data_IF_871855233706
#
_entry.id   IF_871855233706
#
_cell.length_a   1.000
_cell.length_b   1.000
_cell.length_c   1.000
_cell.angle_alpha   90.00
_cell.angle_beta   90.00
_cell.angle_gamma   90.00
#
_symmetry.space_group_name_H-M   'P 1'
#
loop_
_entity.id
_entity.type
_entity.pdbx_description
1 polymer ?
#
# COMPACT_ATOMS: atom_id res chain seq x y z
N UNK A 1 18.17 1.21 7.31
CA UNK A 1 17.75 3.09 7.03
C UNK A 1 16.40 2.33 6.42
N UNK A 2 15.35 3.40 7.06
CA UNK A 2 13.92 2.84 6.57
C UNK A 2 13.60 4.14 5.31
N UNK A 3 13.99 5.23 5.11
CA UNK A 3 14.18 6.21 4.44
C UNK A 3 14.25 5.75 3.23
N UNK A 4 15.70 4.90 2.98
CA UNK A 4 15.80 4.58 1.55
C UNK A 4 15.29 3.57 0.30
N UNK A 5 14.20 2.55 1.68
CA UNK A 5 13.82 1.79 0.68
C UNK A 5 12.38 2.02 0.35
N UNK A 6 11.48 3.28 0.89
CA UNK A 6 10.87 4.05 0.73
C UNK A 6 10.48 4.96 0.03
N UNK A 7 11.23 6.10 -0.74
CA UNK A 7 12.09 6.37 -2.00
C UNK A 7 12.22 5.33 -3.20
N UNK A 8 12.69 4.30 -3.02
CA UNK A 8 13.29 3.29 -3.84
C UNK A 8 11.85 2.70 -4.39
N UNK A 9 10.61 2.35 -3.13
CA UNK A 9 9.38 1.80 -3.78
C UNK A 9 8.89 2.67 -4.71
N UNK A 10 8.57 4.26 -3.86
CA UNK A 10 8.00 4.78 -4.50
C UNK A 10 8.44 5.63 -6.06
N UNK A 11 9.98 5.43 -6.32
CA UNK A 11 10.52 5.62 -7.41
C UNK A 11 9.92 4.53 -8.41
N UNK A 12 10.42 3.32 -7.73
CA UNK A 12 10.02 1.99 -8.65
C UNK A 12 8.45 1.87 -9.04
N UNK A 13 7.56 2.63 -8.39
CA UNK A 13 6.00 2.21 -9.16
C UNK A 13 5.95 3.22 -9.92
N UNK A 14 5.95 4.63 -10.21
CA UNK A 14 6.04 5.42 -11.14
C UNK A 14 7.69 5.46 -12.31
N UNK A 15 7.96 4.97 -12.04
CA UNK A 15 9.16 4.04 -12.95
C UNK A 15 8.44 3.02 -14.07
N UNK A 16 7.59 2.15 -13.33
CA UNK A 16 7.33 0.76 -14.16
C UNK A 16 5.82 1.60 -15.02
N UNK A 17 5.31 2.28 -13.67
CA UNK A 17 4.18 2.96 -14.62
C UNK A 17 4.64 3.55 -16.18
N UNK A 18 5.35 5.00 -16.39
CA UNK A 18 6.32 5.16 -17.61
C UNK A 18 6.47 3.93 -18.72
N UNK A 19 7.39 3.17 -17.88
CA UNK A 19 7.65 2.31 -18.97
C UNK A 19 6.73 1.11 -19.49
N UNK A 20 5.60 0.64 -18.72
CA UNK A 20 4.41 0.04 -19.13
C UNK A 20 3.79 0.82 -20.04
N UNK A 21 3.86 2.30 -19.91
CA UNK A 21 3.12 3.18 -20.65
C UNK A 21 4.00 3.32 -22.26
N UNK A 22 4.94 3.01 -22.21
CA UNK A 22 6.13 3.13 -23.40
C UNK A 22 6.15 1.70 -24.17
N UNK A 23 5.76 0.77 -23.70
CA UNK A 23 5.60 -0.72 -23.88
C UNK A 23 6.57 -1.54 -23.93
N UNK A 24 7.31 -1.22 -22.84
CA UNK A 24 8.43 -2.18 -21.64
C UNK A 24 7.30 -2.91 -20.72
N UNK A 25 7.56 -4.13 -21.04
CA UNK A 25 7.41 -5.10 -19.88
C UNK A 25 8.36 -5.72 -18.88
N UNK A 26 8.16 -4.84 -17.78
CA UNK A 26 8.71 -4.88 -17.11
C UNK A 26 8.95 -6.97 -16.40
N UNK A 27 9.74 -6.88 -15.82
CA UNK A 27 10.11 -8.34 -14.95
C UNK A 27 8.68 -8.54 -13.95
N UNK A 28 8.15 -7.33 -13.33
CA UNK A 28 7.37 -7.92 -12.42
C UNK A 28 5.85 -7.68 -13.57
N UNK A 29 5.29 -7.08 -14.48
CA UNK A 29 4.52 -7.45 -15.33
C UNK A 29 4.52 -8.96 -15.88
N UNK A 30 5.86 -9.33 -16.01
CA UNK A 30 5.90 -10.93 -16.75
C UNK A 30 5.58 -11.81 -15.70
N UNK A 31 5.75 -11.72 -14.15
CA UNK A 31 5.71 -12.78 -13.49
C UNK A 31 4.36 -12.75 -13.23
N UNK A 32 3.44 -11.49 -12.90
CA UNK A 32 2.21 -11.68 -12.03
C UNK A 32 1.14 -11.50 -13.03
N UNK A 33 1.29 -11.65 -14.50
CA UNK A 33 0.08 -10.84 -15.91
C UNK A 33 0.27 -11.91 -16.51
N UNK A 34 -0.23 -13.00 -17.07
CA UNK A 34 -0.69 -13.42 -18.39
C UNK A 34 -0.29 -12.86 -19.22
N UNK A 35 0.31 -13.50 -19.99
CA UNK A 35 0.84 -12.37 -21.64
C UNK A 35 -0.47 -11.94 -22.41
N UNK A 36 -1.61 -12.61 -22.70
CA UNK A 36 -2.96 -12.32 -23.31
C UNK A 36 -3.33 -11.27 -22.32
N UNK A 37 -3.33 -11.01 -21.08
CA UNK A 37 -4.19 -9.49 -20.31
C UNK A 37 -2.51 -8.54 -20.31
N UNK A 38 -1.19 -8.51 -20.53
CA UNK A 38 -0.43 -7.44 -20.48
C UNK A 38 -0.96 -6.61 -21.29
N UNK A 39 -1.50 -6.60 -22.31
CA UNK A 39 -1.83 -5.42 -23.56
C UNK A 39 -2.75 -4.26 -22.63
N UNK A 40 -3.07 -4.75 -21.23
CA UNK A 40 -4.68 -3.95 -20.75
C UNK A 40 -3.51 -3.14 -19.62
N UNK A 41 -2.48 -4.14 -18.95
CA UNK A 41 -1.46 -2.76 -18.07
C UNK A 41 -0.86 -2.09 -18.59
N UNK A 42 -0.08 -2.10 -19.61
CA UNK A 42 0.12 -1.05 -21.40
C UNK A 42 -0.83 0.37 -21.00
N UNK A 43 -2.17 -0.33 -21.57
CA UNK A 43 -3.45 0.93 -21.84
C UNK A 43 -3.21 1.48 -20.62
N UNK A 44 -3.73 0.90 -19.37
CA UNK A 44 -4.30 1.49 -18.11
C UNK A 44 -3.04 2.46 -18.32
N UNK A 45 -1.65 2.07 -17.75
CA UNK A 45 -0.42 2.82 -17.88
C UNK A 45 -0.63 4.26 -18.90
N UNK A 46 -1.02 3.95 -20.26
CA UNK A 46 -0.62 4.67 -20.64
C UNK A 46 -2.38 6.12 -20.60
N UNK A 47 -3.02 5.64 -19.99
CA UNK A 47 -4.36 5.95 -19.73
C UNK A 47 -4.13 7.09 -18.79
N UNK A 48 -3.37 6.93 -17.78
CA UNK A 48 -2.86 6.90 -16.43
C UNK A 48 -1.65 8.28 -16.48
N UNK A 49 -1.33 8.10 -17.48
CA UNK A 49 0.14 8.98 -17.76
C UNK A 49 -0.44 10.33 -18.99
N UNK A 50 -1.40 10.01 -19.62
CA UNK A 50 -1.98 10.69 -20.44
C UNK A 50 -3.00 11.95 -19.36
N UNK A 51 -3.57 11.42 -18.66
CA UNK A 51 -4.18 12.13 -17.22
C UNK A 51 -3.34 12.94 -16.93
N UNK A 52 -1.91 12.43 -16.04
CA UNK A 52 -1.10 13.30 -15.75
C UNK A 52 -0.76 14.46 -16.54
N UNK A 53 -0.49 13.91 -17.89
CA UNK A 53 -0.13 14.97 -18.77
C UNK A 53 -1.12 15.71 -18.88
N UNK A 54 -2.31 16.12 -19.16
CA UNK A 54 -3.66 16.45 -19.21
C UNK A 54 -3.99 17.33 -18.12
N UNK A 55 -3.40 16.83 -16.85
CA UNK A 55 -3.47 17.52 -15.90
C UNK A 55 -2.64 18.98 -15.84
N UNK A 56 -1.24 18.37 -16.41
CA UNK A 56 -0.22 19.14 -16.19
C UNK A 56 -0.53 20.33 -17.50
N UNK A 57 -0.78 19.85 -18.40
CA UNK A 57 -1.10 20.63 -19.53
C UNK A 57 -2.54 21.53 -19.48
N UNK A 58 -3.11 21.40 -18.33
CA UNK A 58 -4.94 22.32 -17.97
C UNK A 58 -3.82 23.22 -16.99
N UNK A 59 -3.01 22.81 -16.01
CA UNK A 59 -2.66 24.03 -14.68
C UNK A 59 -1.57 25.35 -15.86
N UNK A 60 -0.70 24.85 -16.72
CA UNK A 60 -0.09 25.60 -17.52
C UNK A 60 -0.94 26.43 -18.11
N UNK A 61 -1.90 25.64 -19.01
CA UNK A 61 -3.26 26.66 -19.77
C UNK A 61 -4.12 27.57 -19.50
N UNK A 62 -4.31 26.87 -17.90
CA UNK A 62 -5.34 27.70 -16.84
C UNK A 62 -4.26 28.85 -15.78
N UNK A 63 -3.33 29.01 -15.88
CA UNK A 63 -2.44 29.81 -14.84
C UNK A 63 -2.44 29.68 -13.62
N UNK A 64 -3.38 28.15 -13.43
CA UNK A 64 -3.00 27.49 -11.72
C UNK A 64 -2.75 26.63 -11.56
N UNK A 65 -2.57 25.91 -10.32
CA UNK A 65 -1.84 24.71 -9.96
C UNK A 65 -2.88 23.91 -8.83
N UNK A 66 -4.35 24.40 -9.22
CA UNK A 66 -5.26 23.73 -8.55
C UNK A 66 -5.24 22.28 -9.11
N UNK A 67 -5.65 21.85 -10.58
CA UNK A 67 -5.35 20.46 -11.41
C UNK A 67 -4.52 19.86 -10.57
N UNK A 68 -3.62 20.26 -10.54
CA UNK A 68 -2.18 19.41 -9.68
C UNK A 68 -2.38 19.18 -8.07
N UNK A 69 -3.03 20.32 -7.87
CA UNK A 69 -3.34 20.24 -6.21
C UNK A 69 -4.28 18.98 -5.90
N UNK A 70 -5.41 19.39 -6.51
CA UNK A 70 -6.58 18.52 -6.45
C UNK A 70 -6.38 17.15 -6.73
N UNK A 71 -5.30 17.02 -8.21
CA UNK A 71 -5.64 15.85 -8.22
C UNK A 71 -3.98 14.95 -8.40
N UNK A 72 -3.39 15.53 -8.52
CA UNK A 72 -1.74 14.62 -8.71
C UNK A 72 -1.18 14.31 -6.90
N UNK A 73 -1.77 15.98 -6.59
CA UNK A 73 -0.68 15.64 -4.90
C UNK A 73 -1.43 14.74 -4.01
N UNK A 74 -3.01 14.21 -3.95
CA UNK A 74 -3.18 13.69 -3.17
C UNK A 74 -3.21 12.33 -3.57
N UNK A 75 -2.93 11.96 -4.62
CA UNK A 75 -2.62 10.72 -5.21
C UNK A 75 -1.07 10.64 -4.76
N UNK A 76 -0.40 11.19 -5.07
CA UNK A 76 0.83 11.41 -4.54
C UNK A 76 0.96 10.92 -2.99
N UNK A 77 0.55 11.81 -2.28
CA UNK A 77 0.37 11.60 -0.51
C UNK A 77 -0.40 9.92 -0.05
N UNK A 78 -1.19 9.35 -1.14
CA UNK A 78 -2.23 8.01 -0.91
C UNK A 78 -1.03 7.09 -0.87
N UNK A 79 0.26 7.28 -1.73
CA UNK A 79 1.31 6.22 -1.53
C UNK A 79 1.72 5.88 0.32
N UNK A 80 1.83 7.51 0.74
CA UNK A 80 2.49 7.38 1.75
C UNK A 80 1.69 6.26 2.99
N UNK A 81 0.30 6.20 2.47
CA UNK A 81 -0.21 4.82 3.06
C UNK A 81 0.21 3.49 2.90
N UNK A 82 1.26 2.98 1.67
CA UNK A 82 2.16 2.14 1.77
C UNK A 82 3.39 1.87 3.02
N UNK A 83 3.21 3.35 3.21
CA UNK A 83 4.22 3.08 4.99
C UNK A 83 3.67 2.61 5.56
N UNK A 84 2.05 2.88 6.11
CA UNK A 84 1.37 2.21 7.40
C UNK A 84 1.15 0.01 6.93
N UNK A 85 0.78 0.46 5.44
CA UNK A 85 0.86 -1.21 5.45
C UNK A 85 2.31 -2.07 5.26
N UNK A 86 3.70 -1.10 5.02
CA UNK A 86 4.63 -2.14 5.18
C UNK A 86 5.06 -2.14 6.73
N UNK A 87 4.86 -1.14 7.60
CA UNK A 87 4.63 -1.30 9.12
C UNK A 87 3.94 -2.78 9.50
N UNK A 88 3.25 -3.09 8.90
CA UNK A 88 2.23 -4.39 9.54
C UNK A 88 3.02 -5.48 8.55
N UNK A 89 3.71 -5.90 7.90
CA UNK A 89 4.31 -7.01 7.29
C UNK A 89 6.24 -6.73 7.63
N UNK A 90 6.77 -5.90 8.29
CA UNK A 90 7.67 -5.71 8.44
C UNK A 90 8.19 -6.42 10.00
N UNK A 91 9.59 -7.44 9.26
CA UNK A 91 10.12 -8.01 10.25
C UNK A 91 8.81 -9.30 11.06
N UNK A 92 8.25 -9.62 10.17
CA UNK A 92 7.54 -10.67 10.43
C UNK A 92 8.12 -11.84 8.92
N UNK A 93 7.31 -13.26 9.28
CA UNK A 93 7.38 -14.01 8.33
C UNK A 93 7.01 -13.98 7.44
N UNK A 94 7.97 -14.05 6.48
CA UNK A 94 7.42 -14.26 5.03
C UNK A 94 6.54 -15.41 4.37
N UNK A 95 5.86 -16.05 3.10
CA UNK A 95 5.49 -17.24 2.54
C UNK A 95 4.90 -17.96 3.53
N UNK A 96 4.54 -17.64 4.89
CA UNK A 96 3.80 -18.32 6.30
C UNK A 96 2.02 -18.34 5.05
N UNK A 97 1.98 -19.77 5.62
CA UNK A 97 -0.07 -20.33 5.23
C UNK A 97 -0.53 -19.04 6.38
N UNK A 98 -0.44 -18.93 6.92
CA UNK A 98 -1.30 -18.23 8.45
C UNK A 98 -0.62 -16.79 8.85
N UNK A 99 -1.86 -16.25 8.01
CA UNK A 99 -1.83 -14.60 8.17
C UNK A 99 -1.74 -14.39 9.18
N UNK A 100 -1.97 -14.56 10.38
CA UNK A 100 -1.58 -14.03 12.20
C UNK A 100 0.18 -14.05 12.29
N UNK A 101 0.57 -14.89 11.67
CA UNK A 101 2.42 -14.58 11.61
C UNK A 101 2.87 -13.57 10.73
N UNK A 102 2.62 -13.40 10.00
CA UNK A 102 2.92 -12.83 8.79
C UNK A 102 2.04 -11.54 8.38
N UNK A 103 1.51 -11.01 9.30
CA UNK A 103 1.00 -9.53 9.32
C UNK A 103 0.38 -9.28 10.76
N UNK A 104 -0.15 -7.99 10.84
CA UNK A 104 -0.16 -7.71 12.37
C UNK A 104 -1.53 -6.41 12.09
N UNK A 105 -2.03 -6.68 12.92
CA UNK A 105 -3.51 -5.38 13.04
C UNK A 105 -2.93 -4.42 14.67
N UNK A 106 -3.32 -2.81 14.11
CA UNK A 106 -2.63 -2.12 14.95
C UNK A 106 -3.86 -0.97 14.90
N UNK A 107 -3.48 -0.53 16.53
CA UNK A 107 -4.47 0.17 16.75
C UNK A 107 -4.70 2.05 16.35
N UNK A 108 -4.98 2.52 15.51
CA UNK A 108 -5.39 3.82 15.08
C UNK A 108 -6.62 4.45 15.82
N UNK A 109 -6.08 6.29 15.76
CA UNK A 109 -7.58 7.22 16.04
C UNK A 109 -8.43 6.83 15.16
N UNK A 110 -9.70 7.56 15.31
CA UNK A 110 -10.90 7.50 14.40
C UNK A 110 -10.42 8.05 12.84
N UNK A 111 -9.56 9.26 13.31
CA UNK A 111 -9.57 9.62 11.88
C UNK A 111 -8.86 9.27 10.94
N UNK A 112 -7.36 8.53 11.08
CA UNK A 112 -6.23 7.99 10.71
C UNK A 112 -7.16 6.90 10.33
N UNK A 113 -7.81 6.08 11.39
CA UNK A 113 -8.79 4.93 11.12
C UNK A 113 -9.57 4.97 9.20
N UNK A 114 -10.36 5.79 9.59
CA UNK A 114 -11.25 6.70 8.72
C UNK A 114 -10.18 6.53 7.22
N UNK A 115 -9.08 7.43 7.17
CA UNK A 115 -8.15 7.89 6.01
C UNK A 115 -7.72 6.54 5.01
N UNK A 116 -7.36 5.63 6.54
CA UNK A 116 -7.15 4.26 5.97
C UNK A 116 -7.49 3.00 5.97
N UNK A 117 -9.19 3.47 5.39
CA UNK A 117 -10.26 2.81 5.42
C UNK A 117 -10.19 1.65 6.09
N UNK A 118 -10.08 1.41 7.46
CA UNK A 118 -10.31 0.39 8.30
C UNK A 118 -8.87 -0.78 7.71
N UNK A 119 -7.47 0.23 7.21
CA UNK A 119 -6.41 -1.15 6.81
C UNK A 119 -5.99 -1.74 8.02
N UNK A 120 -6.02 -1.02 9.04
CA UNK A 120 -5.18 -1.44 10.26
C UNK A 120 -5.79 -2.54 11.01
N UNK A 121 -6.88 -3.10 10.77
CA UNK A 121 -7.79 -4.40 10.82
C UNK A 121 -6.94 -5.65 9.97
N UNK A 122 -5.61 -5.54 9.42
CA UNK A 122 -4.92 -6.04 8.45
C UNK A 122 -4.80 -7.44 8.64
N UNK A 123 -4.30 -7.78 9.53
CA UNK A 123 -4.80 -9.52 10.04
C UNK A 123 -6.10 -10.33 9.31
N UNK A 124 -7.01 -9.47 10.11
CA UNK A 124 -8.30 -9.81 9.50
C UNK A 124 -8.81 -9.70 8.08
N UNK A 125 -7.98 -8.90 7.62
CA UNK A 125 -8.28 -7.95 6.17
C UNK A 125 -7.59 -9.42 5.34
N UNK A 126 -6.44 -9.90 5.65
CA UNK A 126 -5.63 -11.11 5.05
C UNK A 126 -6.29 -12.78 5.18
N UNK A 127 -6.77 -12.72 6.45
CA UNK A 127 -7.93 -14.01 6.39
C UNK A 127 -8.74 -13.74 5.80
N UNK A 128 -9.51 -12.40 5.37
CA UNK A 128 -11.27 -12.55 4.74
C UNK A 128 -11.18 -11.55 3.84
N UNK A 129 -10.21 -11.53 3.04
CA UNK A 129 -9.81 -10.31 1.63
C UNK A 129 -11.22 -9.66 0.96
N UNK A 130 -12.51 -10.77 1.10
CA UNK A 130 -13.56 -10.19 0.46
C UNK A 130 -14.64 -9.39 1.16
N UNK A 131 -14.22 -9.17 2.39
CA UNK A 131 -15.00 -8.56 3.63
C UNK A 131 -14.73 -7.14 3.85
N UNK A 132 -15.76 -6.22 2.87
CA UNK A 132 -15.30 -4.82 3.00
C UNK A 132 -14.57 -4.63 4.18
N UNK A 133 -14.10 -2.88 3.94
CA UNK A 133 -13.32 -2.54 5.01
C UNK A 133 -13.60 -1.82 5.96
N UNK A 134 -14.94 -1.07 6.14
CA UNK A 134 -15.96 -1.02 6.76
C UNK A 134 -16.98 -1.75 8.05
N UNK A 135 -16.30 -3.11 7.34
CA UNK A 135 -17.10 -4.54 8.20
C UNK A 135 -16.09 -5.22 9.07
N UNK A 136 -14.56 -5.16 8.84
CA UNK A 136 -13.66 -5.55 9.76
C UNK A 136 -13.53 -5.48 11.08
N UNK A 137 -13.89 -4.04 11.78
CA UNK A 137 -14.36 -4.05 13.11
C UNK A 137 -15.52 -5.32 13.54
N UNK A 138 -16.30 -5.50 12.87
CA UNK A 138 -17.26 -6.27 13.17
C UNK A 138 -16.80 -7.72 13.41
N UNK A 139 -15.87 -8.12 12.48
CA UNK A 139 -15.00 -9.44 11.91
C UNK A 139 -14.33 -9.68 12.86
N UNK A 140 -13.73 -8.64 13.24
CA UNK A 140 -12.58 -8.52 14.67
C UNK A 140 -13.55 -9.22 16.26
N UNK A 141 -14.47 -8.64 15.93
CA UNK A 141 -15.17 -8.31 16.96
C UNK A 141 -15.34 -10.60 17.46
N UNK A 142 -16.09 -10.91 16.33
CA UNK A 142 -16.30 -12.16 16.20
C UNK A 142 -15.53 -13.16 16.13
N UNK A 143 -14.11 -12.85 15.70
CA UNK A 143 -13.18 -13.81 15.83
C UNK A 143 -12.16 -13.42 16.52
N UNK A 144 -12.37 -12.20 18.01
CA UNK A 144 -11.07 -11.91 18.49
C UNK A 144 -10.04 -12.78 20.00
N UNK A 145 -11.06 -13.97 19.46
CA UNK A 145 -10.17 -15.03 20.80
C UNK A 145 -9.20 -15.94 19.48
N UNK A 146 -9.13 -15.84 17.89
CA UNK A 146 -8.70 -16.59 17.50
C UNK A 146 -7.31 -15.28 17.14
N UNK A 147 -7.59 -14.03 17.10
CA UNK A 147 -6.62 -13.36 16.84
C UNK A 147 -5.50 -12.56 17.75
N UNK A 148 -4.02 -12.65 17.06
CA UNK A 148 -2.76 -11.75 17.70
C UNK A 148 -3.70 -10.50 18.42
N UNK A 149 -3.27 -10.17 19.05
CA UNK A 149 -3.22 -8.45 20.06
C UNK A 149 -3.14 -7.43 19.16
N UNK A 150 -4.20 -6.52 19.06
CA UNK A 150 -3.68 -5.37 18.22
C UNK A 150 -2.36 -4.16 18.67
N UNK A 151 -1.30 -3.89 18.20
CA UNK A 151 -0.08 -3.18 18.44
C UNK A 151 -0.98 -2.08 19.06
N UNK A 152 -0.09 -1.22 19.68
CA UNK A 152 -0.23 0.06 19.37
C UNK A 152 0.89 0.99 18.87
N UNK A 153 0.40 2.20 18.05
CA UNK A 153 1.85 2.71 18.05
C UNK A 153 2.97 3.31 18.60
N UNK A 154 2.73 3.24 20.36
CA UNK A 154 4.22 3.20 20.93
C UNK A 154 4.80 1.80 21.18
N UNK A 155 4.24 0.53 20.77
CA UNK A 155 5.09 -0.76 21.08
C UNK A 155 5.72 -1.10 19.39
N UNK A 156 5.75 -0.17 18.46
CA UNK A 156 6.36 -0.12 17.03
C UNK A 156 7.49 0.64 17.10
N UNK A 157 7.62 1.58 18.36
CA UNK A 157 9.03 2.41 18.43
C UNK A 157 10.00 1.24 19.45
N UNK A 158 9.14 0.27 20.72
CA UNK A 158 9.79 -0.79 21.15
C UNK A 158 10.06 -1.98 20.52
N UNK A 159 9.37 -2.24 19.27
CA UNK A 159 10.17 -3.18 18.27
C UNK A 159 11.65 -3.33 17.56
N UNK A 160 12.27 -3.08 18.48
CA UNK A 160 13.81 -2.91 18.45
C UNK A 160 14.09 -4.28 18.53
N UNK A 161 14.36 -4.21 17.20
CA UNK A 161 15.26 -5.46 16.79
C UNK A 161 15.53 -6.71 17.43
N UNK A 162 15.62 -8.07 16.69
CA UNK A 162 15.17 -9.29 18.13
C UNK A 162 16.79 -9.16 18.88
N UNK A 163 16.71 -9.21 20.11
CA UNK A 163 17.85 -9.80 20.70
C UNK A 163 18.40 -10.98 20.43
N UNK A 164 19.27 -10.87 19.93
CA UNK A 164 20.17 -12.31 19.57
C UNK A 164 20.55 -12.74 21.02
N UNK A 165 19.71 -13.14 21.53
CA UNK A 165 20.30 -13.90 22.82
C UNK A 165 20.44 -15.65 21.94
N UNK A 166 21.94 -15.25 21.59
CA UNK A 166 22.43 -16.85 21.00
C UNK A 166 22.75 -17.46 22.75
N UNK A 167 22.24 -18.51 22.38
CA UNK A 167 22.68 -19.81 23.41
C UNK A 167 23.37 -20.96 22.52
#
# INVERSE_FOLDING_TARGET
MPGSAFLTLHKSLYVEIIQHALGINTKVMREAIPEREQWKCRLSSRIFVAIWIGLIAWSVWAWTLLPILLFLVPKFFATLNIVWGITQHWGLPENVKDHRLSTRSVKLNPIFSFIYWKMEYHVEHHMFPMIPSYNLPKLRSAIEHELPARQTPVSYTHLTLPTTDRV
#
